data_IF_715542527236
#
_entry.id   IF_715542527236
#
_cell.length_a   1.000
_cell.length_b   1.000
_cell.length_c   1.000
_cell.angle_alpha   90.00
_cell.angle_beta   90.00
_cell.angle_gamma   90.00
#
_symmetry.space_group_name_H-M   'P 1'
#
loop_
_entity.id
_entity.type
_entity.pdbx_description
1 polymer ?
#
# COMPACT_ATOMS: atom_id res chain seq x y z
N UNK A 1 2.72 10.53 12.43
CA UNK A 1 1.85 11.16 13.22
C UNK A 1 0.59 10.83 13.31
N UNK A 2 -0.41 10.55 12.62
CA UNK A 2 -1.72 9.24 12.55
C UNK A 2 -1.36 8.56 13.03
N UNK A 3 -0.48 7.62 13.31
CA UNK A 3 -1.06 6.81 13.96
C UNK A 3 -0.68 6.89 15.74
N UNK A 4 0.12 7.64 15.64
CA UNK A 4 0.08 8.31 17.00
C UNK A 4 -1.00 8.88 17.67
N UNK A 5 -1.74 9.27 17.19
CA UNK A 5 -2.65 10.20 17.15
C UNK A 5 -3.98 9.04 17.53
N UNK A 6 -3.98 8.32 16.44
CA UNK A 6 -4.77 6.98 16.92
C UNK A 6 -4.78 6.43 18.14
N UNK A 7 -3.35 6.03 18.38
CA UNK A 7 -3.25 5.24 19.51
C UNK A 7 -3.37 6.37 20.93
N UNK A 8 -3.42 7.53 21.06
CA UNK A 8 -3.81 8.67 22.14
C UNK A 8 -5.76 8.53 22.05
N UNK A 9 -6.21 8.53 21.11
CA UNK A 9 -7.39 8.93 20.90
C UNK A 9 -8.20 7.23 21.45
N UNK A 10 -7.26 5.96 21.24
CA UNK A 10 -8.20 4.45 21.36
C UNK A 10 -7.16 3.92 22.85
N UNK A 11 -6.37 4.39 23.45
CA UNK A 11 -5.22 4.14 24.74
C UNK A 11 -4.73 3.23 23.96
N UNK A 12 -4.41 2.87 22.92
CA UNK A 12 -3.30 1.67 22.74
C UNK A 12 -2.34 1.76 22.06
N UNK A 13 -1.56 1.38 22.46
CA UNK A 13 -0.10 1.70 21.78
C UNK A 13 0.70 0.48 21.31
N UNK A 14 -0.21 -0.71 21.01
CA UNK A 14 0.19 -1.96 20.65
C UNK A 14 -0.27 -1.83 19.13
N UNK A 15 0.88 -1.62 17.98
CA UNK A 15 0.51 -1.48 16.66
C UNK A 15 1.48 -2.94 15.79
N UNK A 16 -0.31 -3.26 14.69
CA UNK A 16 0.40 -4.45 13.77
C UNK A 16 0.25 -3.88 12.74
N UNK A 17 1.81 -4.10 11.81
CA UNK A 17 1.78 -2.91 10.33
C UNK A 17 1.83 -4.66 10.01
N UNK A 18 0.86 -4.41 9.07
CA UNK A 18 1.00 -5.84 7.80
C UNK A 18 1.22 -5.14 6.57
N UNK A 19 2.09 -5.99 5.56
CA UNK A 19 2.94 -6.05 4.74
C UNK A 19 4.51 -4.75 5.10
N UNK A 20 5.00 -5.09 5.86
CA UNK A 20 5.65 -4.34 6.34
C UNK A 20 6.94 -3.91 5.88
N UNK A 21 7.21 -4.96 4.57
CA UNK A 21 8.59 -5.32 3.71
C UNK A 21 9.71 -5.06 4.66
N UNK A 22 10.40 -4.40 4.90
CA UNK A 22 11.91 -3.97 5.29
C UNK A 22 11.76 -3.74 6.78
N UNK A 23 10.29 -3.00 7.13
CA UNK A 23 10.31 -2.39 8.45
C UNK A 23 10.52 -1.10 8.73
N UNK A 24 10.54 -0.41 7.64
CA UNK A 24 10.86 1.06 7.44
C UNK A 24 9.91 1.85 8.49
N UNK A 25 8.58 1.55 8.21
CA UNK A 25 7.22 2.16 9.14
C UNK A 25 7.28 1.04 10.51
N UNK A 26 7.53 0.37 10.92
CA UNK A 26 7.55 -0.59 11.98
C UNK A 26 8.92 -0.24 12.85
N UNK A 27 9.81 0.29 12.30
CA UNK A 27 11.23 0.91 13.08
C UNK A 27 10.75 1.73 13.75
N UNK A 28 10.24 3.07 12.76
CA UNK A 28 10.05 4.42 13.05
C UNK A 28 9.21 4.16 14.01
N UNK A 29 8.20 3.36 13.80
CA UNK A 29 6.86 3.55 15.32
C UNK A 29 7.52 3.11 16.82
N UNK A 30 8.36 1.96 16.66
CA UNK A 30 9.02 1.80 17.67
C UNK A 30 10.10 2.40 18.44
N UNK A 31 11.04 2.63 17.41
CA UNK A 31 12.06 3.11 18.17
C UNK A 31 11.75 4.76 18.24
N UNK A 32 11.32 5.41 17.52
CA UNK A 32 10.92 6.69 17.27
C UNK A 32 9.69 7.38 18.16
N UNK A 33 8.67 6.85 18.19
CA UNK A 33 7.34 6.67 18.65
C UNK A 33 7.05 6.19 20.12
N UNK A 34 8.05 5.02 20.26
CA UNK A 34 8.22 4.23 21.60
C UNK A 34 6.57 3.26 21.69
N UNK A 35 6.15 3.05 20.35
CA UNK A 35 5.01 2.16 20.15
C UNK A 35 5.40 0.87 20.41
N UNK A 36 4.28 -0.21 20.85
CA UNK A 36 4.83 -1.63 20.95
C UNK A 36 4.52 -2.39 19.57
N UNK A 37 5.44 -2.53 18.55
CA UNK A 37 5.20 -2.92 17.24
C UNK A 37 5.55 -4.55 16.88
N UNK A 38 4.45 -5.27 16.47
CA UNK A 38 4.94 -6.03 15.94
C UNK A 38 4.68 -5.82 14.30
N UNK A 39 5.58 -6.46 13.55
CA UNK A 39 5.57 -6.43 11.90
C UNK A 39 5.61 -7.39 11.04
N UNK A 40 4.29 -7.56 10.39
CA UNK A 40 3.96 -9.10 9.82
C UNK A 40 4.25 -8.92 8.25
N UNK A 41 5.21 -9.78 7.24
CA UNK A 41 5.50 -9.70 6.02
C UNK A 41 5.59 -11.35 5.45
N UNK A 42 4.98 -11.13 3.95
CA UNK A 42 5.07 -12.52 3.61
C UNK A 42 6.12 -13.18 2.99
N UNK A 43 6.92 -12.26 2.27
CA UNK A 43 8.35 -12.71 2.25
C UNK A 43 9.31 -12.73 3.84
N UNK A 44 9.84 -14.29 3.69
CA UNK A 44 10.55 -13.63 5.04
C UNK A 44 11.91 -13.90 5.22
N UNK A 45 12.18 -13.30 3.60
CA UNK A 45 13.47 -12.49 3.46
C UNK A 45 13.69 -11.56 3.53
N UNK A 46 12.16 -10.83 3.59
CA UNK A 46 12.25 -9.26 3.79
C UNK A 46 12.20 -9.26 5.35
N UNK A 47 11.31 -10.25 5.93
CA UNK A 47 11.17 -9.93 7.18
C UNK A 47 12.42 -9.97 8.11
N UNK A 48 13.59 -10.92 7.68
CA UNK A 48 14.96 -11.45 7.88
C UNK A 48 15.87 -10.03 7.91
N UNK A 49 15.61 -9.22 6.56
CA UNK A 49 16.19 -8.27 6.08
C UNK A 49 15.99 -7.17 7.02
N UNK A 50 14.56 -7.01 7.60
CA UNK A 50 14.42 -5.77 8.20
C UNK A 50 14.66 -5.91 9.74
N UNK A 51 15.30 -7.01 10.41
CA UNK A 51 15.71 -7.67 11.25
C UNK A 51 17.11 -7.06 11.60
N UNK A 52 17.73 -7.44 10.58
CA UNK A 52 19.12 -6.89 10.51
C UNK A 52 19.47 -5.43 10.48
N UNK A 53 18.75 -4.50 9.50
CA UNK A 53 18.72 -3.25 9.56
C UNK A 53 18.38 -2.60 11.11
N UNK A 54 17.58 -3.34 11.81
CA UNK A 54 16.89 -2.99 13.31
C UNK A 54 18.03 -3.14 14.40
N UNK A 55 19.37 -4.03 13.88
CA UNK A 55 20.36 -4.80 14.40
C UNK A 55 21.28 -3.69 14.69
N UNK A 56 21.43 -3.18 13.13
CA UNK A 56 22.55 -1.74 12.65
C UNK A 56 22.12 -0.58 13.23
N UNK A 57 20.87 -0.52 13.41
CA UNK A 57 20.44 1.01 13.49
C UNK A 57 20.75 0.78 15.37
N UNK A 58 20.11 -0.40 16.14
CA UNK A 58 20.59 -0.73 17.52
C UNK A 58 22.22 -0.31 17.98
N UNK A 59 23.53 -1.03 17.15
CA UNK A 59 24.64 -0.74 17.23
C UNK A 59 24.71 0.24 17.40
N UNK A 60 24.67 1.53 15.73
CA UNK A 60 24.77 2.85 16.10
C UNK A 60 24.37 3.65 17.12
N UNK A 61 23.56 3.29 17.44
CA UNK A 61 22.93 4.16 18.54
C UNK A 61 23.65 3.89 19.95
N UNK A 62 24.24 2.73 19.88
CA UNK A 62 24.75 2.03 21.28
C UNK A 62 26.42 3.31 20.96
N UNK A 63 27.05 3.30 19.74
CA UNK A 63 27.99 3.96 19.32
C UNK A 63 28.01 5.13 19.82
N UNK A 64 26.85 5.59 19.44
CA UNK A 64 26.07 7.51 19.79
C UNK A 64 26.17 8.01 21.03
N UNK A 65 25.89 7.06 21.45
CA UNK A 65 25.39 6.63 23.27
C UNK A 65 26.63 6.61 24.07
N UNK A 66 27.88 6.28 23.85
CA UNK A 66 28.99 5.72 24.26
C UNK A 66 29.76 6.83 24.68
N UNK A 67 30.25 7.30 25.77
CA UNK A 67 31.10 8.39 26.06
C UNK A 67 32.46 8.07 25.79
N UNK A 68 32.57 9.51 24.94
CA UNK A 68 33.85 9.53 23.95
C UNK A 68 34.91 10.35 25.06
N UNK A 69 36.30 9.27 24.54
CA UNK A 69 37.13 9.71 25.87
C UNK A 69 37.52 11.25 25.72
N UNK A 70 37.44 12.30 26.50
CA UNK A 70 38.12 13.89 27.02
C UNK A 70 37.69 14.69 25.89
N UNK A 71 37.28 14.80 24.67
CA UNK A 71 36.70 16.09 24.47
C UNK A 71 35.50 16.90 25.26
N UNK A 72 35.32 18.15 24.90
CA UNK A 72 34.79 18.91 25.20
C UNK A 72 33.13 18.82 24.34
N UNK A 73 32.60 18.68 24.86
CA UNK A 73 31.33 18.46 24.48
C UNK A 73 30.70 19.48 23.37
N UNK A 74 30.57 19.04 21.83
CA UNK A 74 29.66 19.96 21.00
C UNK A 74 28.35 19.64 21.24
N UNK A 75 27.73 21.43 21.23
CA UNK A 75 26.14 21.62 21.72
C UNK A 75 25.62 21.68 20.33
N UNK A 76 24.98 19.87 20.57
CA UNK A 76 24.16 19.28 19.17
C UNK A 76 23.27 19.07 20.34
N UNK A 77 22.03 19.90 20.53
CA UNK A 77 20.50 19.28 20.78
C UNK A 77 20.44 17.42 21.20
N UNK A 78 20.51 17.14 21.56
CA UNK A 78 20.21 15.53 22.20
C UNK A 78 19.13 15.48 21.36
N UNK A 79 19.17 14.40 20.23
CA UNK A 79 18.19 13.77 19.31
C UNK A 79 16.90 12.97 20.74
N UNK A 80 15.41 13.68 20.20
CA UNK A 80 14.42 12.89 21.38
C UNK A 80 15.05 11.50 21.46
N UNK A 81 14.48 10.99 22.84
CA UNK A 81 15.26 9.61 23.29
C UNK A 81 14.29 8.56 22.73
N UNK A 82 15.14 7.89 21.96
CA UNK A 82 14.61 6.44 21.14
C UNK A 82 14.31 5.56 22.04
N UNK A 83 13.25 4.74 21.78
CA UNK A 83 13.03 3.72 22.38
C UNK A 83 13.87 2.54 22.17
N UNK A 84 14.21 1.92 23.67
CA UNK A 84 15.48 1.04 23.23
C UNK A 84 14.89 -0.57 22.59
N UNK A 85 13.70 -1.02 22.86
CA UNK A 85 12.64 -1.80 22.19
C UNK A 85 12.59 -1.71 20.79
N UNK A 86 13.40 -2.48 20.15
CA UNK A 86 12.73 -2.11 18.20
C UNK A 86 11.78 -3.22 18.25
N UNK A 87 10.75 -2.79 17.01
CA UNK A 87 9.41 -3.86 16.38
C UNK A 87 9.95 -5.19 16.55
N UNK A 88 9.05 -6.58 16.62
CA UNK A 88 9.39 -7.50 16.77
C UNK A 88 8.67 -7.95 14.96
N UNK A 89 9.35 -8.15 14.20
CA UNK A 89 9.38 -8.96 12.93
C UNK A 89 8.92 -10.75 12.83
N UNK A 90 7.71 -11.05 11.86
CA UNK A 90 7.08 -11.68 11.74
C UNK A 90 6.41 -12.55 10.97
N UNK A 91 7.53 -13.66 10.26
CA UNK A 91 7.11 -14.11 8.98
C UNK A 91 5.66 -14.49 8.65
N UNK A 92 4.97 -14.19 7.71
CA UNK A 92 3.34 -14.92 7.68
C UNK A 92 2.29 -13.91 7.14
N UNK A 93 1.70 -14.62 6.12
CA UNK A 93 0.25 -13.77 5.60
C UNK A 93 -0.68 -13.57 6.46
N UNK A 94 -1.94 -12.60 5.74
CA UNK A 94 -2.94 -12.59 6.65
C UNK A 94 -4.29 -13.75 5.58
N UNK A 95 -4.28 -14.08 6.78
CA UNK A 95 -5.17 -15.09 6.21
C UNK A 95 -6.89 -14.46 6.18
N UNK A 96 -7.68 -13.77 4.97
CA UNK A 96 -8.90 -12.93 5.16
C UNK A 96 -9.87 -13.35 5.71
N UNK A 97 -10.07 -15.07 5.78
CA UNK A 97 -10.77 -15.90 6.10
C UNK A 97 -10.78 -16.25 7.68
N UNK A 98 -9.83 -16.31 8.28
CA UNK A 98 -9.59 -16.73 9.15
C UNK A 98 -10.09 -15.88 10.37
N UNK A 99 -10.14 -16.61 11.79
CA UNK A 99 -10.72 -15.77 13.13
C UNK A 99 -9.33 -14.99 13.25
N UNK A 100 -9.69 -13.82 14.13
CA UNK A 100 -8.52 -13.29 14.34
C UNK A 100 -7.25 -13.96 15.35
N UNK A 101 -8.05 -15.17 16.42
CA UNK A 101 -7.01 -16.06 16.83
C UNK A 101 -6.30 -16.45 16.11
N UNK A 102 -6.71 -17.32 14.42
CA UNK A 102 -5.64 -17.51 13.39
C UNK A 102 -5.51 -16.72 12.18
N UNK A 103 -4.74 -15.29 12.68
CA UNK A 103 -4.17 -14.56 11.71
C UNK A 103 -3.47 -14.69 10.78
N UNK A 104 -2.67 -15.24 11.26
CA UNK A 104 -1.62 -15.80 9.79
C UNK A 104 -1.37 -17.48 9.30
N UNK A 105 -1.35 -16.83 8.10
CA UNK A 105 -0.79 -17.56 7.14
C UNK A 105 0.79 -18.05 7.27
N UNK A 106 1.54 -19.50 7.29
CA UNK A 106 2.97 -19.58 6.65
C UNK A 106 3.09 -18.56 5.74
N UNK A 107 4.37 -17.95 5.92
CA UNK A 107 5.58 -17.01 4.99
C UNK A 107 5.75 -18.10 3.73
N UNK A 108 5.59 -16.97 2.42
CA UNK A 108 6.34 -18.19 0.99
C UNK A 108 7.37 -17.10 0.09
N UNK A 109 8.23 -17.68 0.34
CA UNK A 109 9.36 -18.31 0.91
C UNK A 109 9.09 -18.27 2.40
N UNK A 110 9.27 -19.24 3.24
CA UNK A 110 9.28 -19.39 4.51
C UNK A 110 11.13 -18.61 5.34
N UNK A 111 10.79 -17.74 6.07
CA UNK A 111 12.09 -17.37 6.72
C UNK A 111 13.18 -18.53 8.01
N UNK A 112 13.96 -18.26 8.03
CA UNK A 112 15.02 -19.00 9.12
C UNK A 112 14.27 -19.19 9.90
N UNK A 113 13.26 -19.11 10.55
CA UNK A 113 12.33 -19.09 11.92
C UNK A 113 11.31 -19.81 11.91
N UNK A 114 11.11 -20.36 12.73
CA UNK A 114 9.63 -21.56 13.26
C UNK A 114 8.55 -20.82 12.68
N UNK A 115 7.51 -21.39 11.73
CA UNK A 115 5.89 -20.75 12.24
C UNK A 115 5.35 -19.92 12.82
N UNK A 116 5.38 -18.59 12.43
CA UNK A 116 4.64 -17.68 13.19
C UNK A 116 3.92 -18.15 14.17
N UNK A 117 3.88 -17.95 15.17
CA UNK A 117 2.47 -18.11 16.46
C UNK A 117 2.12 -17.00 16.23
N UNK A 118 0.42 -17.12 16.38
CA UNK A 118 0.37 -15.40 16.01
C UNK A 118 0.46 -14.42 17.05
N UNK A 119 1.02 -13.01 16.57
CA UNK A 119 1.66 -12.01 17.11
C UNK A 119 -0.09 -11.69 18.27
N UNK A 120 -0.80 -12.08 18.16
CA UNK A 120 -2.01 -11.89 19.18
C UNK A 120 -2.43 -12.61 20.33
N UNK A 121 -1.13 -13.68 20.11
CA UNK A 121 -1.60 -14.97 21.13
C UNK A 121 -0.94 -15.53 21.82
N UNK A 122 -1.11 -15.31 23.38
CA UNK A 122 -0.39 -16.25 24.36
C UNK A 122 -1.76 -17.17 24.93
N UNK A 123 -1.40 -18.09 25.68
CA UNK A 123 -2.70 -19.42 26.38
C UNK A 123 -3.46 -18.47 27.03
N UNK A 124 -4.68 -18.53 26.63
CA UNK A 124 -5.81 -17.42 27.41
C UNK A 124 -7.00 -17.25 26.62
N UNK A 125 -7.94 -17.41 26.12
CA UNK A 125 -8.88 -17.04 25.18
C UNK A 125 -9.73 -16.02 26.13
N UNK A 126 -9.32 -14.56 25.28
CA UNK A 126 -10.41 -13.35 25.62
C UNK A 126 -10.46 -13.06 27.04
N UNK A 127 -10.05 -13.33 27.91
CA UNK A 127 -10.27 -12.73 29.69
C UNK A 127 -9.43 -11.77 30.13
N UNK A 128 -8.65 -11.15 28.97
CA UNK A 128 -7.79 -10.03 29.74
C UNK A 128 -7.85 -9.23 28.61
N UNK A 129 -7.94 -9.65 27.14
CA UNK A 129 -7.36 -9.47 25.43
C UNK A 129 -7.15 -7.71 25.24
N UNK A 130 -5.84 -7.48 25.57
CA UNK A 130 -5.33 -5.99 24.81
C UNK A 130 -6.00 -5.49 23.60
N UNK A 131 -6.35 -4.18 23.08
CA UNK A 131 -6.50 -4.09 22.37
C UNK A 131 -5.37 -3.82 21.02
N UNK A 132 -5.50 -3.38 20.10
CA UNK A 132 -4.53 -3.03 19.08
C UNK A 132 -4.81 -2.43 18.28
N UNK A 133 -4.05 -1.18 17.01
CA UNK A 133 -4.25 -1.17 16.27
C UNK A 133 -3.24 -1.52 14.78
N UNK A 134 -4.14 -1.38 14.10
CA UNK A 134 -3.87 -2.03 12.77
C UNK A 134 -3.83 -1.12 11.69
N UNK A 135 -2.24 -1.58 10.88
CA UNK A 135 -1.49 -0.60 10.10
C UNK A 135 -1.05 -1.33 8.42
N UNK A 136 -1.17 -0.26 7.74
CA UNK A 136 -0.45 -1.05 6.22
C UNK A 136 -0.64 -0.12 5.33
N UNK A 137 1.20 0.35 5.32
CA UNK A 137 1.16 1.40 4.42
C UNK A 137 1.55 0.76 2.38
N UNK A 138 1.56 -0.57 2.89
CA UNK A 138 1.85 -1.12 1.09
C UNK A 138 0.73 -2.37 1.62
N UNK A 139 -0.78 -1.96 1.70
CA UNK A 139 -1.44 -3.22 2.02
C UNK A 139 -1.74 -3.19 0.52
N UNK A 140 -1.29 -4.15 -0.55
CA UNK A 140 -1.33 -4.28 -1.94
C UNK A 140 -2.27 -5.26 -2.20
N UNK A 141 -3.17 -5.18 -2.97
CA UNK A 141 -4.22 -5.69 -3.83
C UNK A 141 -5.37 -6.47 -2.63
N UNK A 142 -5.41 -8.03 -2.42
CA UNK A 142 -6.75 -8.69 -1.48
C UNK A 142 -5.81 -8.09 -0.18
N UNK A 143 -4.54 -7.52 0.62
CA UNK A 143 -4.30 -7.02 1.93
C UNK A 143 -5.27 -6.27 2.17
N UNK A 144 -5.59 -5.26 1.54
CA UNK A 144 -6.36 -4.02 2.13
C UNK A 144 -7.58 -5.03 2.62
N UNK A 145 -8.47 -5.05 1.86
CA UNK A 145 -9.79 -5.32 2.19
C UNK A 145 -9.53 -6.68 3.16
N UNK A 146 -8.64 -7.31 3.15
CA UNK A 146 -8.48 -8.20 4.43
C UNK A 146 -8.22 -7.60 5.69
N UNK A 147 -7.38 -6.42 5.76
CA UNK A 147 -7.26 -5.84 7.05
C UNK A 147 -8.76 -5.37 7.41
N UNK A 148 -9.68 -4.94 6.69
CA UNK A 148 -10.83 -4.17 7.00
C UNK A 148 -11.98 -5.31 7.46
N UNK A 149 -12.02 -6.58 7.00
CA UNK A 149 -12.42 -7.54 7.34
C UNK A 149 -12.03 -7.85 8.72
N UNK A 150 -10.75 -7.74 9.08
CA UNK A 150 -10.44 -7.95 10.53
C UNK A 150 -10.43 -7.21 11.47
N UNK A 151 -10.72 -5.85 11.07
CA UNK A 151 -11.43 -4.76 11.84
C UNK A 151 -12.80 -4.91 12.34
N UNK A 152 -13.79 -5.36 10.84
CA UNK A 152 -14.96 -5.25 10.99
C UNK A 152 -15.56 -7.04 12.09
N UNK A 153 -14.61 -7.78 12.28
CA UNK A 153 -15.25 -9.16 13.19
C UNK A 153 -14.63 -8.75 14.06
N UNK A 154 -13.24 -8.16 14.51
CA UNK A 154 -12.72 -8.10 15.58
C UNK A 154 -12.47 -7.39 16.75
N UNK A 155 -13.45 -7.67 17.63
CA UNK A 155 -13.32 -6.44 18.56
C UNK A 155 -12.04 -5.97 19.27
N UNK A 156 -11.15 -7.18 19.04
CA UNK A 156 -9.34 -6.53 19.69
C UNK A 156 -8.79 -5.36 18.67
N UNK A 157 -9.54 -5.28 17.80
CA UNK A 157 -8.68 -4.21 16.59
C UNK A 157 -9.90 -3.08 17.36
N UNK A 158 -8.67 -1.98 17.74
CA UNK A 158 -9.22 -0.40 17.69
C UNK A 158 -9.34 0.19 17.41
N UNK A 159 -8.35 0.31 16.25
CA UNK A 159 -8.74 0.94 14.91
C UNK A 159 -7.34 0.52 13.61
N UNK A 160 -8.25 0.77 12.23
CA UNK A 160 -7.27 0.26 11.24
C UNK A 160 -7.16 1.92 10.21
N UNK A 161 -5.59 1.77 9.83
CA UNK A 161 -4.92 2.50 9.08
C UNK A 161 -4.62 2.11 7.26
N UNK A 162 -5.47 2.06 6.79
CA UNK A 162 -4.84 1.05 5.55
C UNK A 162 -4.88 2.59 4.18
N UNK A 163 -3.20 2.10 4.09
CA UNK A 163 -3.20 2.43 2.33
C UNK A 163 -3.09 1.97 1.14
N UNK A 164 -4.43 1.82 0.54
CA UNK A 164 -4.23 0.50 -0.27
C UNK A 164 -3.73 1.55 -1.71
N UNK A 165 -2.42 0.37 -2.29
CA UNK A 165 -1.16 1.37 -3.50
C UNK A 165 -1.11 0.28 -4.85
N UNK A 166 -1.77 -0.93 -4.90
CA UNK A 166 -1.60 -1.85 -5.97
C UNK A 166 -3.17 -2.61 -5.93
N UNK A 167 -3.80 -1.69 -6.62
CA UNK A 167 -5.33 -2.12 -6.76
C UNK A 167 -5.44 -3.15 -8.21
N UNK A 168 -4.85 -3.22 -9.00
CA UNK A 168 -4.48 -4.30 -10.11
C UNK A 168 -4.15 -5.82 -9.85
N UNK A 169 -3.75 -6.08 -7.86
CA UNK A 169 -3.43 -6.86 -7.67
C UNK A 169 -4.79 -7.18 -6.79
N UNK A 170 -6.07 -6.62 -6.43
CA UNK A 170 -7.18 -7.18 -6.06
C UNK A 170 -7.43 -8.20 -7.10
N UNK A 171 -8.29 -9.18 -6.40
CA UNK A 171 -8.86 -10.28 -6.41
C UNK A 171 -10.68 -9.94 -7.16
N UNK A 172 -11.25 -9.82 -8.29
CA UNK A 172 -12.19 -9.41 -8.50
C UNK A 172 -13.13 -10.53 -8.99
N UNK A 173 -13.17 -11.59 -8.49
CA UNK A 173 -13.80 -13.01 -9.12
C UNK A 173 -13.35 -13.90 -7.58
N UNK A 174 -14.40 -14.63 -7.23
CA UNK A 174 -13.97 -15.76 -5.85
C UNK A 174 -13.21 -16.74 -6.61
N UNK A 175 -11.71 -17.25 -6.29
CA UNK A 175 -10.79 -17.94 -6.24
C UNK A 175 -10.23 -18.30 -5.09
N UNK A 176 -10.57 -20.36 -4.70
CA UNK A 176 -11.78 -20.96 -5.41
C UNK A 176 -13.20 -20.86 -4.40
N UNK A 177 -13.86 -21.77 -4.42
CA UNK A 177 -15.49 -21.64 -4.13
C UNK A 177 -15.15 -21.38 -2.63
N UNK A 178 -15.80 -20.43 -2.12
CA UNK A 178 -15.48 -19.84 -1.10
C UNK A 178 -14.63 -18.54 -0.48
N UNK A 179 -13.99 -18.50 -1.14
CA UNK A 179 -13.07 -17.27 -0.83
C UNK A 179 -13.83 -16.45 -1.19
N UNK A 180 -12.98 -14.86 0.15
CA UNK A 180 -14.28 -13.88 -0.45
C UNK A 180 -13.38 -12.90 -1.15
N UNK A 181 -14.14 -11.94 -2.57
CA UNK A 181 -13.10 -10.99 -3.66
C UNK A 181 -12.26 -10.34 -2.36
N UNK A 182 -11.45 -9.58 -3.20
CA UNK A 182 -10.74 -8.37 -3.11
C UNK A 182 -11.57 -7.19 -3.46
N UNK A 183 -12.46 -7.25 -4.40
CA UNK A 183 -13.49 -6.07 -4.83
C UNK A 183 -14.81 -6.74 -5.78
N UNK A 184 -15.66 -6.15 -5.37
CA UNK A 184 -16.47 -5.28 -4.63
C UNK A 184 -16.36 -5.81 -3.12
N UNK A 185 -16.23 -4.54 -2.08
CA UNK A 185 -15.78 -5.62 -0.84
C UNK A 185 -17.64 -5.26 -0.17
N UNK A 186 -17.92 -3.78 -0.65
CA UNK A 186 -19.10 -3.47 -0.28
C UNK A 186 -20.63 -3.81 -0.94
N UNK A 187 -21.78 -4.41 -0.53
CA UNK A 187 -23.04 -5.14 -1.59
C UNK A 187 -23.38 -3.81 -1.84
N UNK A 188 -23.03 -2.68 -1.69
CA UNK A 188 -23.57 -1.02 -1.95
C UNK A 188 -22.75 -1.13 -3.27
N UNK A 189 -21.89 -1.53 -3.52
CA UNK A 189 -20.85 -1.19 -4.66
C UNK A 189 -21.30 -2.65 -5.39
N UNK A 190 -21.45 -4.16 -4.89
CA UNK A 190 -21.42 -5.12 -5.66
C UNK A 190 -23.03 -4.65 -6.45
N UNK A 191 -24.12 -4.37 -5.64
CA UNK A 191 -25.54 -3.65 -6.42
C UNK A 191 -25.08 -2.93 -7.41
N UNK A 192 -24.11 -2.09 -7.85
CA UNK A 192 -24.39 -1.28 -8.93
C UNK A 192 -24.31 -2.04 -9.98
N UNK A 193 -25.05 -1.43 -11.26
CA UNK A 193 -24.76 -2.04 -12.86
C UNK A 193 -23.33 -1.73 -13.64
N UNK A 194 -22.82 -2.42 -13.93
CA UNK A 194 -21.46 -2.31 -14.44
C UNK A 194 -20.30 -1.94 -13.46
N UNK A 195 -20.05 -1.70 -12.26
CA UNK A 195 -19.58 -1.99 -11.06
C UNK A 195 -17.70 -2.26 -11.55
N UNK A 196 -17.76 -3.85 -12.40
CA UNK A 196 -16.86 -4.38 -12.87
C UNK A 196 -15.65 -3.52 -13.68
N UNK A 197 -14.41 -4.39 -12.81
CA UNK A 197 -13.42 -2.82 -12.65
C UNK A 197 -12.16 -4.44 -13.52
N UNK A 198 -11.73 -4.12 -15.22
CA UNK A 198 -11.04 -4.65 -15.63
C UNK A 198 -9.24 -4.75 -15.11
N UNK A 199 -8.64 -5.50 -15.03
CA UNK A 199 -7.30 -5.38 -14.84
C UNK A 199 -6.49 -3.86 -15.11
N UNK A 200 -6.66 -3.40 -16.59
CA UNK A 200 -6.35 -2.27 -17.10
C UNK A 200 -6.77 -1.09 -15.88
N UNK A 201 -8.15 -0.91 -15.92
CA UNK A 201 -9.10 -0.17 -14.98
C UNK A 201 -7.98 -0.18 -13.83
N UNK A 202 -7.88 -1.16 -13.37
CA UNK A 202 -7.11 -1.46 -11.73
C UNK A 202 -5.73 -1.00 -11.89
N UNK A 203 -5.18 -1.29 -12.84
CA UNK A 203 -3.77 -0.93 -13.29
C UNK A 203 -3.43 0.72 -13.31
N UNK A 204 -4.83 1.25 -14.64
CA UNK A 204 -4.67 2.49 -14.70
C UNK A 204 -4.66 3.52 -13.58
N UNK A 205 -5.84 3.33 -12.10
CA UNK A 205 -5.69 3.98 -10.95
C UNK A 205 -4.35 3.64 -9.63
N UNK A 206 -3.41 2.96 -10.71
CA UNK A 206 -2.34 2.97 -9.88
C UNK A 206 -0.74 4.00 -10.51
N UNK A 207 -1.58 4.57 -11.42
CA UNK A 207 -0.42 5.73 -11.60
C UNK A 207 -0.64 7.39 -11.43
N UNK A 208 0.76 7.54 -11.60
CA UNK A 208 0.78 9.28 -11.20
C UNK A 208 0.34 9.95 -12.39
N UNK A 209 -0.78 10.27 -12.04
CA UNK A 209 -1.21 11.66 -12.89
C UNK A 209 -0.54 12.67 -13.02
N UNK A 210 0.06 13.31 -12.03
CA UNK A 210 0.78 14.91 -11.15
C UNK A 210 2.00 14.96 -12.06
N UNK A 211 2.58 13.91 -12.05
CA UNK A 211 3.82 13.53 -12.64
C UNK A 211 3.88 13.51 -14.14
N UNK A 212 2.73 12.75 -14.60
CA UNK A 212 2.78 12.60 -15.87
C UNK A 212 2.63 14.25 -16.77
N UNK A 213 1.37 14.69 -16.04
CA UNK A 213 1.04 15.95 -16.48
C UNK A 213 2.21 17.33 -16.80
N UNK A 214 3.25 17.00 -15.88
CA UNK A 214 4.40 17.66 -15.65
C UNK A 214 5.21 17.14 -16.83
N UNK A 215 5.17 16.10 -17.16
CA UNK A 215 6.02 15.48 -18.32
C UNK A 215 5.23 15.94 -19.70
N UNK A 216 4.26 16.22 -19.48
CA UNK A 216 3.29 16.86 -21.02
C UNK A 216 3.88 18.11 -20.98
N UNK A 217 3.33 18.80 -20.18
CA UNK A 217 3.52 20.64 -19.84
C UNK A 217 5.43 20.97 -20.16
N UNK A 218 6.33 19.93 -19.85
CA UNK A 218 7.75 20.27 -20.28
C UNK A 218 7.63 19.76 -21.50
N UNK A 219 6.95 19.16 -22.90
CA UNK A 219 7.05 18.01 -24.00
C UNK A 219 8.13 17.13 -23.63
N UNK A 220 8.44 16.20 -23.06
CA UNK A 220 9.56 15.54 -21.86
C UNK A 220 9.52 14.66 -22.53
N UNK A 221 11.33 13.99 -23.46
CA UNK A 221 11.67 13.29 -24.37
C UNK A 221 11.08 11.55 -23.17
N UNK A 222 10.79 11.77 -21.92
CA UNK A 222 10.16 10.62 -21.37
C UNK A 222 9.48 9.93 -21.75
N UNK A 223 7.84 10.96 -22.82
CA UNK A 223 6.94 10.75 -22.86
C UNK A 223 6.92 9.49 -24.14
N UNK A 224 8.19 9.61 -25.10
CA UNK A 224 8.51 8.36 -26.10
C UNK A 224 8.82 6.92 -25.14
N UNK A 225 8.99 6.92 -24.41
CA UNK A 225 8.73 5.55 -23.62
C UNK A 225 7.91 4.33 -23.53
N UNK A 226 6.67 5.60 -23.54
CA UNK A 226 5.33 4.41 -23.92
C UNK A 226 4.94 4.31 -25.32
N UNK A 227 5.29 4.85 -26.01
CA UNK A 227 5.22 4.48 -27.75
C UNK A 227 6.12 3.40 -28.45
N UNK A 228 7.45 3.39 -27.38
CA UNK A 228 8.63 2.59 -27.29
C UNK A 228 8.29 1.14 -27.18
N UNK A 229 7.80 1.07 -25.70
CA UNK A 229 6.74 -0.20 -25.35
C UNK A 229 5.47 -0.62 -25.97
N UNK A 230 4.82 0.37 -26.46
CA UNK A 230 3.69 -0.34 -27.00
C UNK A 230 4.16 -0.93 -28.56
N UNK A 231 5.36 -0.34 -29.23
CA UNK A 231 5.81 -0.94 -30.32
C UNK A 231 6.51 -1.92 -30.20
N UNK A 232 7.20 -2.95 -29.16
CA UNK A 232 7.86 -3.71 -28.58
C UNK A 232 6.86 -4.61 -28.39
N UNK A 233 5.40 -4.18 -27.74
CA UNK A 233 4.38 -5.46 -27.28
C UNK A 233 4.06 -5.77 -28.90
N UNK A 234 4.18 -5.04 -29.93
CA UNK A 234 3.24 -5.24 -31.12
C UNK A 234 3.91 -6.31 -31.68
N UNK A 235 6.17 -6.23 -31.72
CA UNK A 235 6.96 -6.95 -32.38
C UNK A 235 6.94 -8.72 -31.26
N UNK A 236 6.90 -7.95 -30.17
CA UNK A 236 6.69 -9.62 -29.33
C UNK A 236 6.04 -10.52 -29.75
N UNK A 237 4.61 -10.29 -30.01
CA UNK A 237 2.64 -10.82 -30.52
C UNK A 237 3.41 -11.37 -31.64
N UNK A 238 4.15 -10.60 -32.55
CA UNK A 238 4.23 -11.25 -33.93
C UNK A 238 5.33 -12.03 -34.09
N UNK A 239 6.41 -11.97 -33.68
CA UNK A 239 7.11 -12.99 -33.05
C UNK A 239 6.69 -14.22 -32.33
N UNK A 240 5.81 -14.21 -31.32
CA UNK A 240 5.10 -15.24 -30.34
C UNK A 240 3.72 -14.82 -30.21
N UNK A 241 2.67 -14.94 -30.88
CA UNK A 241 2.03 -14.80 -30.50
C UNK A 241 1.03 -15.34 -29.12
N UNK A 242 1.28 -16.83 -28.62
CA UNK A 242 1.42 -17.02 -27.20
C UNK A 242 1.75 -15.74 -26.48
N UNK A 243 2.44 -14.79 -26.67
CA UNK A 243 3.08 -13.97 -25.08
C UNK A 243 2.25 -13.04 -25.28
N UNK A 244 0.84 -12.57 -24.43
CA UNK A 244 0.31 -11.85 -24.20
C UNK A 244 0.38 -10.81 -23.53
N UNK A 245 0.48 -9.75 -23.67
CA UNK A 245 1.24 -8.91 -21.87
C UNK A 245 2.43 -9.22 -21.25
N UNK A 246 3.64 -10.04 -22.12
CA UNK A 246 5.08 -10.10 -21.44
C UNK A 246 5.17 -9.11 -20.38
N UNK A 247 5.89 -9.47 -18.92
CA UNK A 247 6.20 -8.31 -18.37
C UNK A 247 7.85 -8.18 -18.54
N UNK A 248 8.00 -7.50 -19.71
CA UNK A 248 8.95 -6.32 -19.86
C UNK A 248 9.26 -5.41 -19.07
N UNK A 249 9.77 -5.10 -17.88
CA UNK A 249 10.43 -4.82 -16.41
C UNK A 249 11.24 -3.97 -17.64
N UNK A 250 11.43 -2.62 -16.34
CA UNK A 250 11.66 -1.25 -16.89
C UNK A 250 12.87 -1.18 -17.62
N UNK A 251 13.03 -0.55 -18.53
CA UNK A 251 14.33 -0.38 -19.76
C UNK A 251 14.72 0.81 -19.18
N UNK A 252 15.80 0.96 -18.27
CA UNK A 252 16.46 2.32 -17.70
C UNK A 252 16.73 3.23 -19.07
N UNK A 253 16.47 4.35 -18.74
CA UNK A 253 16.93 6.08 -19.73
C UNK A 253 16.20 4.96 -21.49
N UNK A 254 15.13 4.77 -21.37
CA UNK A 254 14.55 4.62 -22.49
C UNK A 254 14.41 5.82 -23.50
N UNK A 255 13.91 7.01 -22.82
CA UNK A 255 13.98 8.66 -23.58
C UNK A 255 15.59 8.56 -24.45
N UNK A 256 16.51 8.15 -23.79
CA UNK A 256 17.97 8.00 -24.49
C UNK A 256 18.11 7.41 -25.38
N UNK A 257 17.43 6.00 -25.76
CA UNK A 257 17.52 5.27 -26.33
C UNK A 257 17.30 6.06 -28.23
N UNK A 258 17.40 5.18 -28.90
CA UNK A 258 17.07 4.50 -30.42
C UNK A 258 16.18 3.69 -30.00
N UNK A 259 15.04 3.75 -30.97
CA UNK A 259 14.23 2.42 -30.63
C UNK A 259 14.86 0.89 -31.22
N UNK A 260 15.45 0.78 -32.02
CA UNK A 260 16.54 -0.20 -32.18
C UNK A 260 17.63 -0.61 -30.59
N UNK A 261 17.81 -0.01 -29.94
CA UNK A 261 18.61 -0.60 -28.81
C UNK A 261 17.62 -0.25 -27.50
N UNK A 262 16.77 0.20 -27.82
CA UNK A 262 15.61 -0.14 -26.65
C UNK A 262 15.09 -1.62 -27.16
N UNK A 263 14.89 -1.82 -28.20
CA UNK A 263 14.29 -3.31 -28.37
C UNK A 263 15.40 -4.30 -28.06
N UNK A 264 16.24 -4.17 -28.43
CA UNK A 264 17.72 -4.76 -27.74
C UNK A 264 17.97 -5.30 -26.53
N UNK A 265 17.51 -4.52 -25.21
CA UNK A 265 17.47 -4.41 -24.16
C UNK A 265 16.25 -4.89 -23.63
N UNK A 266 15.24 -5.22 -24.49
CA UNK A 266 13.76 -5.24 -23.82
C UNK A 266 13.45 -6.70 -24.09
N UNK A 267 13.49 -7.05 -25.59
CA UNK A 267 13.52 -8.75 -26.20
C UNK A 267 13.61 -9.66 -25.04
N UNK A 268 15.08 -9.66 -24.89
CA UNK A 268 16.09 -10.73 -23.88
C UNK A 268 14.91 -11.12 -22.62
N UNK A 269 14.33 -9.68 -21.88
CA UNK A 269 13.37 -9.76 -20.98
C UNK A 269 12.10 -10.79 -21.13
N UNK A 270 11.80 -11.21 -22.45
CA UNK A 270 10.61 -12.32 -22.81
C UNK A 270 11.05 -13.08 -23.28
N UNK A 271 12.51 -13.72 -23.58
CA UNK A 271 12.86 -14.67 -23.93
C UNK A 271 12.97 -15.01 -25.79
N UNK A 272 12.71 -13.64 -26.28
CA UNK A 272 13.19 -13.51 -27.49
C UNK A 272 14.40 -12.65 -27.68
N UNK A 273 15.01 -13.86 -29.00
CA UNK A 273 16.50 -13.18 -29.30
C UNK A 273 16.29 -11.95 -30.48
N UNK A 274 16.82 -11.03 -30.07
CA UNK A 274 16.93 -9.66 -31.26
C UNK A 274 17.69 -10.14 -32.27
N UNK A 275 18.03 -10.73 -32.46
CA UNK A 275 18.61 -11.07 -34.38
C UNK A 275 17.51 -11.55 -34.79
N UNK A 276 16.10 -12.33 -34.43
CA UNK A 276 15.63 -12.97 -34.58
C UNK A 276 14.16 -11.85 -34.76
N UNK A 277 14.63 -11.17 -34.77
CA UNK A 277 12.82 -10.19 -34.74
C UNK A 277 13.44 -8.50 -35.60
N UNK A 278 12.98 -8.63 -36.31
CA UNK A 278 13.11 -7.25 -37.50
C UNK A 278 12.96 -5.84 -36.93
N UNK A 279 14.12 -5.42 -36.72
CA UNK A 279 13.73 -4.36 -35.28
C UNK A 279 13.97 -3.03 -36.55
N UNK A 280 13.98 -2.57 -38.09
CA UNK A 280 14.55 -1.36 -38.88
C UNK A 280 13.31 -1.81 -39.52
N UNK A 281 12.24 -1.93 -39.87
CA UNK A 281 11.41 -1.79 -40.78
C UNK A 281 10.58 -0.72 -41.11
N UNK A 282 10.15 -0.88 -42.25
CA UNK A 282 8.81 0.70 -42.40
C UNK A 282 8.33 0.56 -41.65
N UNK A 283 7.21 -0.62 -41.25
CA UNK A 283 6.43 -0.47 -40.19
C UNK A 283 6.41 -0.59 -38.90
N UNK A 284 7.58 -0.55 -38.36
CA UNK A 284 8.07 0.09 -37.13
C UNK A 284 8.41 1.62 -37.18
N UNK A 285 9.09 1.85 -38.29
CA UNK A 285 8.81 3.79 -38.06
C UNK A 285 7.49 4.24 -38.12
N UNK A 286 6.55 3.64 -39.25
CA UNK A 286 5.16 3.96 -39.41
C UNK A 286 4.65 3.92 -37.65
N UNK A 287 4.73 2.94 -36.86
CA UNK A 287 4.21 2.69 -35.97
C UNK A 287 4.58 4.21 -34.80
N UNK A 288 6.03 4.19 -35.10
CA UNK A 288 6.94 4.96 -34.14
C UNK A 288 6.37 6.56 -34.15
N UNK A 289 5.74 6.94 -35.53
CA UNK A 289 4.74 8.20 -35.61
C UNK A 289 3.55 8.52 -35.53
N UNK A 290 2.90 7.27 -34.64
CA UNK A 290 2.06 7.07 -33.91
C UNK A 290 2.25 8.13 -32.81
N UNK A 291 3.41 8.13 -32.12
CA UNK A 291 3.43 8.29 -31.18
C UNK A 291 2.45 9.71 -30.36
N UNK A 292 2.24 10.54 -30.73
CA UNK A 292 0.83 11.31 -30.29
C UNK A 292 -0.06 11.05 -30.22
N UNK A 293 -0.71 9.64 -30.97
CA UNK A 293 -1.78 9.20 -30.42
C UNK A 293 -1.82 8.14 -29.41
N UNK A 294 -0.69 7.73 -28.62
CA UNK A 294 -0.06 6.62 -27.57
C UNK A 294 0.19 7.91 -26.50
N UNK A 295 0.81 9.08 -26.78
CA UNK A 295 0.23 10.55 -25.57
C UNK A 295 -1.22 10.41 -24.83
N UNK A 296 -1.61 10.67 -26.63
CA UNK A 296 -3.71 10.97 -26.38
C UNK A 296 -4.13 10.06 -25.65
N UNK A 297 -3.59 8.66 -25.80
CA UNK A 297 -4.46 7.55 -25.14
C UNK A 297 -4.28 7.36 -23.59
N UNK A 298 -2.99 7.36 -23.03
CA UNK A 298 -2.35 7.71 -22.10
C UNK A 298 -2.76 8.24 -21.04
N UNK A 299 -3.07 9.90 -21.39
CA UNK A 299 -3.70 10.94 -21.47
C UNK A 299 -5.07 10.31 -20.85
N UNK A 300 -5.68 10.00 -21.89
CA UNK A 300 -7.04 9.94 -21.11
C UNK A 300 -7.20 8.66 -20.05
N UNK A 301 -6.51 7.41 -20.10
CA UNK A 301 -6.44 6.80 -19.27
C UNK A 301 -6.18 7.33 -18.18
N UNK A 302 -5.34 8.38 -18.00
CA UNK A 302 -4.93 8.84 -16.77
C UNK A 302 -6.30 9.86 -15.83
N UNK A 303 -7.03 10.50 -17.34
CA UNK A 303 -8.14 11.17 -16.80
C UNK A 303 -8.83 10.39 -15.93
N UNK A 304 -9.26 9.41 -16.55
CA UNK A 304 -10.04 8.23 -16.10
C UNK A 304 -9.56 7.43 -14.88
N UNK A 305 -8.69 7.33 -14.39
CA UNK A 305 -7.74 7.00 -13.43
C UNK A 305 -8.44 7.12 -12.25
N UNK A 306 -8.56 8.42 -11.74
CA UNK A 306 -9.12 8.77 -10.51
C UNK A 306 -10.72 8.31 -10.12
N UNK A 307 -11.28 8.37 -10.94
CA UNK A 307 -12.66 7.73 -10.63
C UNK A 307 -12.78 6.19 -10.53
N UNK A 308 -11.46 5.63 -10.82
CA UNK A 308 -11.07 3.88 -10.81
C UNK A 308 -10.77 4.30 -9.50
N UNK A 309 -9.97 4.71 -8.54
CA UNK A 309 -9.71 4.49 -7.55
C UNK A 309 -10.62 5.27 -6.44
N UNK A 310 -11.27 6.17 -6.89
CA UNK A 310 -12.55 6.73 -6.13
C UNK A 310 -13.22 5.75 -5.90
N UNK A 311 -13.87 4.89 -7.03
CA UNK A 311 -15.02 3.69 -6.61
C UNK A 311 -14.06 2.48 -6.01
N UNK A 312 -13.32 2.44 -5.74
CA UNK A 312 -12.73 0.89 -5.10
C UNK A 312 -12.20 1.82 -3.78
N UNK A 313 -12.48 2.94 -3.49
CA UNK A 313 -11.91 3.79 -2.29
C UNK A 313 -13.38 3.90 -1.48
N UNK A 314 -14.37 4.28 -2.00
CA UNK A 314 -15.57 4.57 -1.51
C UNK A 314 -16.28 2.75 -1.39
N UNK A 315 -16.00 1.80 -1.99
CA UNK A 315 -16.60 0.30 -1.94
C UNK A 315 -15.78 0.02 -0.49
N UNK A 316 -14.43 0.33 -0.27
CA UNK A 316 -14.40 -0.08 1.10
C UNK A 316 -14.78 0.77 2.37
N UNK A 317 -15.09 2.07 2.23
CA UNK A 317 -15.91 3.61 2.91
C UNK A 317 -17.56 2.48 3.36
N UNK A 318 -17.73 2.37 2.34
CA UNK A 318 -19.14 1.67 2.51
C UNK A 318 -19.58 0.17 3.16
N UNK A 319 -18.40 -0.48 2.88
CA UNK A 319 -18.02 -1.51 3.79
C UNK A 319 -18.16 -1.27 5.01
N UNK A 320 -17.34 -0.66 5.49
CA UNK A 320 -17.06 -0.45 6.93
C UNK A 320 -18.40 0.40 7.49
N UNK A 321 -19.53 1.52 6.52
CA UNK A 321 -20.64 1.44 6.82
C UNK A 321 -21.60 0.39 7.49
N UNK A 322 -21.44 -0.38 6.63
CA UNK A 322 -22.27 -1.46 6.48
C UNK A 322 -22.65 -2.30 7.45
N UNK A 323 -20.86 -2.68 8.14
CA UNK A 323 -20.57 -3.65 9.27
C UNK A 323 -20.47 -2.95 10.46
N UNK A 324 -20.68 -1.49 10.09
CA UNK A 324 -20.88 -0.23 11.57
C UNK A 324 -22.02 -0.42 12.26
N UNK A 325 -23.29 -0.98 11.87
CA UNK A 325 -24.50 -0.80 11.84
C UNK A 325 -25.31 0.50 11.88
N UNK A 326 -24.98 1.18 10.19
CA UNK A 326 -26.15 1.93 9.49
C UNK A 326 -26.99 0.70 9.07
N UNK A 327 -27.74 -0.13 10.13
CA UNK A 327 -29.22 0.37 9.93
C UNK A 327 -30.47 1.54 10.16
N UNK A 328 -29.69 2.57 9.80
CA UNK A 328 -31.16 3.68 9.92
C UNK A 328 -32.32 2.93 10.57
N UNK A 329 -32.83 3.45 11.24
CA UNK A 329 -34.37 2.90 11.67
C UNK A 329 -35.22 3.57 10.79
N UNK A 330 -35.70 3.28 9.60
CA UNK A 330 -36.87 3.52 8.79
C UNK A 330 -37.69 2.40 9.38
N UNK A 331 -39.32 2.85 9.95
CA UNK A 331 -40.85 2.11 10.52
C UNK A 331 -40.54 0.88 9.08
N UNK A 332 -40.35 -0.02 9.32
CA UNK A 332 -41.49 -1.35 8.26
C UNK A 332 -42.39 -2.18 8.80
N UNK A 333 -43.44 -2.26 9.50
CA UNK A 333 -44.54 -3.25 9.67
C UNK A 333 -44.40 -4.38 9.78
N UNK A 334 -43.90 -4.63 11.52
CA UNK A 334 -44.54 -5.95 12.18
C UNK A 334 -44.18 -6.11 13.55
N UNK A 335 -45.31 -5.36 14.65
CA UNK A 335 -44.37 -4.83 15.48
C UNK A 335 -44.05 -6.38 16.88
N UNK A 336 -42.89 -6.82 16.41
CA UNK A 336 -42.16 -7.95 17.64
C UNK A 336 -41.17 -7.38 18.60
N UNK A 337 -41.03 -7.04 20.14
CA UNK A 337 -39.64 -6.35 20.62
C UNK A 337 -38.68 -7.83 20.27
N UNK A 338 -37.57 -7.55 19.74
CA UNK A 338 -36.38 -8.26 19.85
C UNK A 338 -35.55 -7.34 20.68
N UNK A 339 -35.11 -8.15 21.63
CA UNK A 339 -33.92 -8.11 22.84
C UNK A 339 -32.74 -7.33 22.44
N UNK A 340 -32.96 -5.51 23.23
CA UNK A 340 -31.61 -4.90 22.87
C UNK A 340 -30.94 -5.19 24.18
N UNK A 341 -30.01 -5.31 23.58
CA UNK A 341 -28.51 -5.76 24.04
C UNK A 341 -27.89 -4.75 23.35
N UNK A 342 -27.31 -3.73 24.58
CA UNK A 342 -26.50 -2.29 23.81
C UNK A 342 -25.73 -2.43 22.38
N UNK A 343 -25.72 -2.54 21.32
CA UNK A 343 -25.34 -1.89 20.12
C UNK A 343 -24.14 -1.47 20.10
N UNK A 344 -22.74 -2.26 20.50
CA UNK A 344 -21.68 -1.56 20.46
C UNK A 344 -21.86 -0.13 19.27
N UNK A 345 -21.59 1.31 19.49
CA UNK A 345 -21.50 2.10 18.97
C UNK A 345 -20.77 2.10 17.25
N UNK A 346 -21.07 2.36 16.15
CA UNK A 346 -21.08 2.19 15.16
C UNK A 346 -19.30 3.02 14.63
N UNK A 347 -18.92 1.99 13.80
CA UNK A 347 -17.71 2.04 13.03
C UNK A 347 -17.00 3.68 12.47
N UNK A 348 -16.62 4.65 13.17
CA UNK A 348 -16.35 5.58 13.04
C UNK A 348 -15.09 5.97 11.42
N UNK A 349 -15.09 5.54 10.59
CA UNK A 349 -14.41 5.98 9.24
C UNK A 349 -14.35 7.05 8.25
N UNK A 350 -13.00 7.65 7.46
CA UNK A 350 -12.75 8.61 6.99
C UNK A 350 -11.90 7.96 5.80
N UNK A 351 -11.64 9.01 4.44
CA UNK A 351 -10.73 8.92 3.91
C UNK A 351 -9.92 9.91 4.22
N UNK A 352 -8.49 9.95 4.08
CA UNK A 352 -7.75 11.00 4.57
C UNK A 352 -6.48 11.01 3.79
N UNK A 353 -6.28 12.47 3.43
CA UNK A 353 -5.36 12.88 2.17
C UNK A 353 -3.95 13.14 3.17
N UNK A 354 -3.21 11.94 3.22
CA UNK A 354 -2.23 12.38 4.14
C UNK A 354 -0.48 12.54 3.42
N UNK A 355 -0.39 12.20 1.84
CA UNK A 355 0.47 12.13 1.15
C UNK A 355 0.09 12.81 0.18
N UNK A 356 1.41 14.17 -0.26
CA UNK A 356 1.39 14.86 -1.38
C UNK A 356 1.15 14.12 -2.83
N UNK A 357 0.29 14.37 -3.53
CA UNK A 357 -0.05 13.49 -4.96
C UNK A 357 1.05 13.30 -5.20
N UNK A 358 2.22 14.71 -5.61
CA UNK A 358 3.36 14.63 -6.52
C UNK A 358 4.43 13.21 -6.18
N UNK A 359 4.46 13.24 -4.89
CA UNK A 359 5.55 12.09 -4.50
C UNK A 359 4.86 10.91 -4.26
N UNK A 360 3.58 10.62 -4.24
CA UNK A 360 2.41 9.69 -3.94
C UNK A 360 1.18 9.70 -4.26
N UNK A 361 0.87 9.88 -5.14
CA UNK A 361 -0.22 9.52 -6.13
C UNK A 361 -1.76 8.59 -5.68
N UNK A 362 -1.25 8.08 -4.99
CA UNK A 362 -1.99 6.89 -3.74
C UNK A 362 -1.72 8.00 -2.57
N UNK A 363 -2.69 8.88 -2.06
CA UNK A 363 -2.84 9.94 -1.67
C UNK A 363 -3.81 9.82 -0.21
N UNK A 364 -4.43 8.89 -0.57
CA UNK A 364 -5.30 8.95 0.54
C UNK A 364 -5.83 7.49 1.43
N UNK A 365 -5.54 7.72 2.67
CA UNK A 365 -5.44 6.57 4.02
C UNK A 365 -7.16 6.53 4.10
N UNK A 366 -7.09 5.32 3.76
CA UNK A 366 -8.63 4.80 4.84
C UNK A 366 -8.09 4.52 6.57
N UNK A 367 -8.87 5.52 6.98
CA UNK A 367 -8.96 5.26 8.47
C UNK A 367 -10.16 4.62 9.20
N UNK A 368 -9.77 3.88 10.11
CA UNK A 368 -11.75 3.36 10.88
C UNK A 368 -10.86 3.22 12.42
N UNK A 369 -12.00 3.47 13.10
CA UNK A 369 -11.66 3.28 15.09
C UNK A 369 -13.20 2.84 15.57
N UNK A 370 -13.29 1.72 16.57
CA UNK A 370 -14.52 1.77 17.58
C UNK A 370 -14.75 3.06 18.32
N UNK A 371 -13.57 4.22 18.35
CA UNK A 371 -14.07 5.47 19.19
C UNK A 371 -14.02 6.81 17.84
N UNK A 372 -14.64 7.83 18.43
CA UNK A 372 -14.89 9.23 17.33
C UNK A 372 -13.19 9.24 16.77
N UNK A 373 -13.25 9.59 15.58
CA UNK A 373 -11.96 9.82 15.08
C UNK A 373 -11.62 11.52 15.30
N UNK A 374 -12.75 12.35 15.46
CA UNK A 374 -12.55 13.59 15.76
C UNK A 374 -11.02 14.26 15.88
N UNK A 375 -10.53 14.03 17.16
CA UNK A 375 -9.47 14.20 18.19
C UNK A 375 -7.98 13.46 17.23
N UNK A 376 -8.43 12.34 16.68
CA UNK A 376 -7.42 11.66 16.02
C UNK A 376 -6.73 12.57 14.37
N UNK A 377 -8.16 13.17 13.89
CA UNK A 377 -7.72 13.77 12.55
C UNK A 377 -7.71 15.40 12.55
N UNK A 378 -8.25 16.06 13.68
CA UNK A 378 -8.09 17.32 13.97
C UNK A 378 -6.67 17.55 13.61
N UNK A 379 -6.23 18.64 12.95
CA UNK A 379 -4.76 19.71 12.20
C UNK A 379 -3.80 18.15 11.84
N UNK A 380 -4.19 17.63 11.15
CA UNK A 380 -3.44 16.85 10.43
C UNK A 380 -3.22 17.68 8.96
N UNK A 381 -4.13 18.61 8.68
CA UNK A 381 -3.61 19.59 7.81
C UNK A 381 -2.24 20.61 7.77
N UNK A 382 -2.64 20.80 8.77
CA UNK A 382 -1.68 22.15 9.02
C UNK A 382 -0.19 21.74 9.60
N UNK A 383 0.26 20.25 9.53
CA UNK A 383 1.26 20.34 9.91
C UNK A 383 2.54 19.89 8.74
N UNK A 384 1.61 20.06 7.03
CA UNK A 384 2.25 19.60 5.70
C UNK A 384 3.07 20.54 5.49
N UNK A 385 2.63 22.09 6.29
CA UNK A 385 4.06 23.10 5.55
C UNK A 385 4.57 23.52 6.72
N UNK A 386 5.50 22.60 7.55
CA UNK A 386 6.21 22.76 8.03
C UNK A 386 7.45 21.95 7.83
N UNK A 387 7.19 21.07 6.44
CA UNK A 387 8.22 20.09 6.08
C UNK A 387 9.29 20.68 5.10
N UNK A 388 8.42 21.34 4.55
CA UNK A 388 9.59 21.83 3.15
C UNK A 388 10.75 22.47 3.31
N UNK A 389 11.80 21.48 3.76
CA UNK A 389 13.26 22.11 3.65
C UNK A 389 13.91 22.40 2.59
N UNK A 390 14.23 23.19 2.43
CA UNK A 390 15.01 23.59 0.80
C UNK A 390 16.22 22.50 0.59
N UNK A 391 16.37 22.30 -0.68
CA UNK A 391 17.37 21.20 -1.21
C UNK A 391 18.64 21.92 -1.13
N UNK A 392 19.75 21.57 -0.45
CA UNK A 392 21.18 21.94 -0.68
C UNK A 392 21.55 22.39 -1.88
N UNK A 393 21.88 23.74 -1.99
CA UNK A 393 22.11 24.31 -3.24
C UNK A 393 23.68 23.59 -3.77
N UNK A 394 23.81 23.01 -5.06
CA UNK A 394 24.82 22.20 -5.54
C UNK A 394 25.88 23.68 -5.47
N UNK A 395 26.91 22.75 -4.57
CA UNK A 395 28.38 23.78 -4.62
C UNK A 395 29.33 23.36 -6.08
N UNK A 396 29.76 24.49 -6.70
CA UNK A 396 30.73 23.94 -7.95
C UNK A 396 31.50 24.17 -6.96
N UNK A 397 32.44 22.85 -7.79
CA UNK A 397 34.02 21.92 -7.97
C UNK A 397 34.13 21.42 -8.69
#
# INVERSE_FOLDING_TARGET
QLLQRLSQATGCERVVDVGAGQGHLSRFLAFGLGLSVTAVEGDGRLAGTARRFDRELLRELEKTGAPRNGGPPRRRRPPPPLARRGPRHVAGRLDPGATWGEFLLPADPPGPDPVARNPLWGPGGAEGGERVLVTGLHACGDLSPALLRHFARSPAVAAVASVACCHMKLSTTPRPLGALPGYPLSSWVAALPGHQLSYRAREAACHALEEYAGRLGEESACLRAHCYRAVLETLIRAADPGKKRPGVQTVKKAHALSFPQYARLGLPRVGLDPAAVPLDSDAVGAMLEQQHKVVAFFSLALLLAPVVETLILLDRLLYLRERGGCRGGGEGAAGLPVPTLPLPAGFHCALVPLFDPRFSPRNLVLVAARSPLGAALSGLDEDEDAGAAEPPGEGQS
#
